data_IF_665669767506
#
_entry.id   IF_665669767506
#
_cell.length_a   1.000
_cell.length_b   1.000
_cell.length_c   1.000
_cell.angle_alpha   90.00
_cell.angle_beta   90.00
_cell.angle_gamma   90.00
#
_symmetry.space_group_name_H-M   'P 1'
#
loop_
_entity.id
_entity.type
_entity.pdbx_description
1 polymer ?
#
# COMPACT_ATOMS: atom_id res chain seq x y z
N UNK A 1 18.64 11.34 -20.06
CA UNK A 1 17.86 10.98 -19.75
C UNK A 1 16.87 10.34 -19.91
N UNK A 2 16.22 11.57 -20.93
CA UNK A 2 15.14 11.29 -21.58
C UNK A 2 14.68 9.44 -22.47
N UNK A 3 16.23 9.27 -23.08
CA UNK A 3 16.25 7.78 -23.92
C UNK A 3 16.24 6.79 -23.08
N UNK A 4 16.34 6.63 -22.03
CA UNK A 4 16.36 5.85 -20.53
C UNK A 4 14.99 5.62 -19.93
N UNK A 5 14.62 6.83 -20.04
CA UNK A 5 12.94 6.76 -19.62
C UNK A 5 11.78 6.37 -20.55
N UNK A 6 12.00 6.48 -21.68
CA UNK A 6 11.20 5.83 -22.60
C UNK A 6 11.74 4.71 -22.77
N UNK A 7 13.10 3.86 -23.03
CA UNK A 7 13.31 2.51 -22.66
C UNK A 7 12.96 1.90 -21.80
N UNK A 8 12.45 2.58 -20.13
CA UNK A 8 11.71 1.80 -19.76
C UNK A 8 10.33 2.04 -19.19
N UNK A 9 9.89 3.05 -19.75
CA UNK A 9 8.07 3.39 -20.65
C UNK A 9 8.09 1.40 -21.39
N UNK A 10 8.63 1.47 -22.52
CA UNK A 10 8.65 0.34 -23.04
C UNK A 10 8.50 -0.74 -22.56
N UNK A 11 9.32 -1.21 -21.97
CA UNK A 11 9.70 -1.96 -20.80
C UNK A 11 8.66 -2.36 -19.79
N UNK A 12 8.16 -1.07 -19.02
CA UNK A 12 6.69 -1.43 -18.54
C UNK A 12 5.80 -1.87 -18.77
N UNK A 13 5.35 -0.83 -20.10
CA UNK A 13 4.23 -1.60 -21.09
C UNK A 13 4.24 -2.65 -21.70
N UNK A 14 5.32 -3.69 -21.82
CA UNK A 14 5.41 -4.65 -22.17
C UNK A 14 5.06 -5.81 -20.86
N UNK A 15 6.01 -5.36 -20.32
CA UNK A 15 5.69 -6.51 -18.88
C UNK A 15 4.21 -6.66 -17.73
N UNK A 16 3.54 -5.48 -18.59
CA UNK A 16 1.92 -5.23 -17.63
C UNK A 16 1.29 -6.06 -18.68
N UNK A 17 1.72 -5.78 -20.13
CA UNK A 17 0.29 -6.75 -21.23
C UNK A 17 0.93 -8.26 -21.20
N UNK A 18 2.59 -8.46 -20.86
CA UNK A 18 2.97 -9.93 -20.40
C UNK A 18 1.87 -11.00 -18.91
N UNK A 19 1.66 -10.15 -18.29
CA UNK A 19 0.82 -11.08 -17.23
C UNK A 19 1.13 -10.07 -15.93
N UNK A 20 2.22 -8.85 -15.87
CA UNK A 20 2.07 -7.94 -14.48
C UNK A 20 0.57 -7.76 -13.87
N UNK A 21 -0.59 -8.17 -14.33
CA UNK A 21 -1.96 -8.00 -13.63
C UNK A 21 -2.16 -9.08 -12.80
N UNK A 22 -1.54 -10.14 -12.88
CA UNK A 22 -1.62 -11.39 -11.94
C UNK A 22 -0.94 -11.32 -10.30
N UNK A 23 0.27 -10.61 -10.90
CA UNK A 23 1.02 -10.36 -9.49
C UNK A 23 0.10 -9.20 -8.85
N UNK A 24 -0.06 -8.40 -9.75
CA UNK A 24 -1.02 -7.21 -9.15
C UNK A 24 -1.99 -7.34 -8.32
N UNK A 25 -3.22 -8.35 -8.94
CA UNK A 25 -4.05 -8.72 -8.06
C UNK A 25 -3.76 -9.55 -6.74
N UNK A 26 -2.79 -10.61 -6.45
CA UNK A 26 -1.55 -10.97 -5.71
C UNK A 26 -1.44 -10.04 -4.12
N UNK A 27 -0.68 -9.26 -5.19
CA UNK A 27 -0.64 -7.97 -4.31
C UNK A 27 -1.43 -7.09 -3.53
N UNK A 28 -2.20 -7.15 -4.54
CA UNK A 28 -3.72 -6.45 -4.04
C UNK A 28 -4.47 -7.13 -3.10
N UNK A 29 -4.24 -8.18 -3.15
CA UNK A 29 -4.71 -9.26 -2.12
C UNK A 29 -4.24 -8.80 -0.77
N UNK A 30 -2.77 -9.07 -0.74
CA UNK A 30 -1.87 -8.82 0.26
C UNK A 30 -2.07 -7.50 0.98
N UNK A 31 -2.63 -6.65 0.50
CA UNK A 31 -2.09 -4.66 1.38
C UNK A 31 -3.82 -4.96 1.13
N UNK A 32 -4.76 -5.47 1.09
CA UNK A 32 -6.06 -5.53 1.81
C UNK A 32 -6.07 -5.97 3.21
N UNK A 33 -5.19 -7.08 3.39
CA UNK A 33 -4.68 -7.71 4.78
C UNK A 33 -4.56 -6.76 5.88
N UNK A 34 -3.26 -6.38 5.42
CA UNK A 34 -2.91 -5.44 5.77
C UNK A 34 -3.19 -4.17 6.49
N UNK A 35 -3.61 -3.83 5.22
CA UNK A 35 -4.78 -2.76 5.58
C UNK A 35 -5.87 -2.58 6.35
N UNK A 36 -6.79 -3.68 6.79
CA UNK A 36 -7.56 -3.87 8.05
C UNK A 36 -6.84 -4.11 8.98
N UNK A 37 -5.18 -4.77 9.25
CA UNK A 37 -4.49 -4.79 10.32
C UNK A 37 -4.57 -3.77 10.78
N UNK A 38 -4.19 -2.64 10.08
CA UNK A 38 -3.69 -1.36 10.15
C UNK A 38 -4.87 -0.70 10.77
N UNK A 39 -5.81 -1.02 10.11
CA UNK A 39 -7.38 -0.19 10.74
C UNK A 39 -7.54 -0.55 12.05
N UNK A 40 -7.40 -1.97 12.29
CA UNK A 40 -8.21 -2.55 13.97
C UNK A 40 -6.45 -1.77 15.03
N UNK A 41 -5.33 -1.61 14.05
CA UNK A 41 -5.03 -1.02 15.42
C UNK A 41 -4.95 0.35 15.29
N UNK A 42 -5.52 0.83 14.42
CA UNK A 42 -5.42 2.44 14.56
C UNK A 42 -6.72 2.63 15.46
N UNK A 43 -7.98 1.93 15.16
CA UNK A 43 -9.07 1.77 16.15
C UNK A 43 -8.88 1.74 17.88
N UNK A 44 -7.90 0.68 17.78
CA UNK A 44 -7.32 0.33 19.02
C UNK A 44 -6.84 1.52 19.55
N UNK A 45 -5.77 1.96 18.73
CA UNK A 45 -5.25 3.21 19.04
C UNK A 45 -5.33 4.55 19.46
N UNK A 46 -6.37 4.88 18.80
CA UNK A 46 -7.69 5.47 19.11
C UNK A 46 -8.66 5.68 20.13
N UNK A 47 -9.01 4.49 20.31
CA UNK A 47 -9.49 4.00 21.82
C UNK A 47 -8.97 4.24 22.82
N UNK A 48 -7.39 3.85 23.00
CA UNK A 48 -6.43 3.96 23.88
C UNK A 48 -6.33 5.05 24.41
N UNK A 49 -5.76 5.86 23.66
CA UNK A 49 -5.51 7.30 23.38
C UNK A 49 -6.65 8.20 23.77
N UNK A 50 -8.38 7.92 23.32
CA UNK A 50 -9.07 8.65 24.03
C UNK A 50 -9.23 8.39 25.49
N UNK A 51 -9.17 6.92 25.48
CA UNK A 51 -9.10 6.44 27.14
C UNK A 51 -8.13 6.91 28.14
N UNK A 52 -6.80 7.28 27.36
CA UNK A 52 -5.71 7.87 28.46
C UNK A 52 -5.54 8.89 28.66
N UNK A 53 -6.73 9.97 28.30
CA UNK A 53 -7.13 11.00 28.42
C UNK A 53 -6.23 12.11 29.62
N UNK A 54 -4.75 12.12 28.95
CA UNK A 54 -3.83 12.74 29.21
C UNK A 54 -3.62 14.17 29.25
N UNK A 55 -4.79 15.09 30.33
CA UNK A 55 -4.36 16.53 29.92
C UNK A 55 -2.76 16.46 30.13
N UNK A 56 -2.10 17.56 29.03
CA UNK A 56 -0.84 18.00 29.20
C UNK A 56 -0.63 19.14 30.59
N UNK A 57 0.39 18.19 31.65
CA UNK A 57 0.18 19.03 32.62
C UNK A 57 1.48 19.84 32.35
#
# INVERSE_FOLDING_TARGET
MLGWALTFLVIALVAALFGFGGIAGAAAGIAKIIFFVFLVLLVISLVAGALRGKAPL
#
